data_IF_212729983518
#
_entry.id   IF_212729983518
#
_cell.length_a   1.000
_cell.length_b   1.000
_cell.length_c   1.000
_cell.angle_alpha   90.00
_cell.angle_beta   90.00
_cell.angle_gamma   90.00
#
_symmetry.space_group_name_H-M   'P 1'
#
loop_
_entity.id
_entity.type
_entity.pdbx_description
1 polymer ?
#
# COMPACT_ATOMS: atom_id res chain seq x y z
N UNK A 1 41.99 -66.56 21.60
CA UNK A 1 42.75 -65.46 21.38
C UNK A 1 42.87 -64.05 21.06
N UNK A 2 43.10 -64.78 19.22
CA UNK A 2 42.71 -62.97 18.81
C UNK A 2 41.44 -63.03 17.60
N UNK A 3 40.75 -63.67 17.90
CA UNK A 3 38.94 -62.85 18.19
C UNK A 3 39.07 -61.60 18.95
N UNK A 4 38.87 -61.92 20.33
CA UNK A 4 39.06 -61.11 21.49
C UNK A 4 40.24 -59.84 21.56
N UNK A 5 41.22 -59.93 21.12
CA UNK A 5 42.03 -58.65 20.78
C UNK A 5 42.01 -58.25 19.55
N UNK A 6 41.22 -58.26 17.93
CA UNK A 6 40.37 -57.42 17.00
C UNK A 6 39.12 -57.03 17.81
N UNK A 7 38.41 -57.65 18.45
CA UNK A 7 37.01 -57.00 19.09
C UNK A 7 37.60 -55.51 19.82
N UNK A 8 38.67 -55.86 21.02
CA UNK A 8 38.80 -54.94 21.69
C UNK A 8 39.57 -53.60 20.86
N UNK A 9 40.33 -53.97 19.99
CA UNK A 9 41.10 -52.82 18.79
C UNK A 9 39.87 -52.09 18.15
N UNK A 10 38.44 -52.64 17.39
CA UNK A 10 37.62 -52.22 16.95
C UNK A 10 36.64 -51.01 18.12
N UNK A 11 36.50 -51.73 19.20
CA UNK A 11 36.02 -50.82 20.40
C UNK A 11 36.62 -49.81 20.80
N UNK A 12 38.06 -49.89 21.02
CA UNK A 12 39.11 -48.75 21.10
C UNK A 12 39.11 -47.92 20.12
N UNK A 13 38.89 -48.27 18.82
CA UNK A 13 38.87 -47.20 17.82
C UNK A 13 37.13 -46.53 17.90
N UNK A 14 35.96 -47.39 17.85
CA UNK A 14 35.00 -46.88 17.79
C UNK A 14 34.92 -46.02 19.10
N UNK A 15 35.65 -46.05 20.23
CA UNK A 15 35.65 -45.27 21.61
C UNK A 15 35.68 -43.94 20.68
N UNK A 16 37.71 -43.53 20.31
CA UNK A 16 38.64 -43.03 19.85
C UNK A 16 37.60 -42.01 19.20
N UNK A 17 36.84 -42.49 17.86
CA UNK A 17 36.10 -41.80 16.68
C UNK A 17 34.71 -40.98 17.63
N UNK A 18 34.24 -41.58 18.54
CA UNK A 18 33.37 -41.10 19.52
C UNK A 18 33.46 -39.81 20.11
N UNK A 19 34.91 -40.37 20.62
CA UNK A 19 35.98 -39.07 21.45
C UNK A 19 35.57 -37.76 20.42
N UNK A 20 36.43 -38.50 19.28
CA UNK A 20 36.86 -36.80 18.20
C UNK A 20 35.59 -36.56 17.84
N UNK A 21 34.37 -36.72 17.79
CA UNK A 21 33.52 -36.29 17.15
C UNK A 21 32.91 -35.53 18.28
N UNK A 22 33.07 -35.61 19.69
CA UNK A 22 32.47 -34.93 20.58
C UNK A 22 33.46 -33.83 20.86
N UNK A 23 34.47 -33.89 20.74
CA UNK A 23 35.67 -33.03 20.78
C UNK A 23 35.44 -31.85 19.33
N UNK A 24 35.16 -32.35 18.26
CA UNK A 24 34.76 -31.20 17.32
C UNK A 24 33.48 -31.15 17.93
N UNK A 25 32.01 -31.41 17.64
CA UNK A 25 31.21 -30.98 18.37
C UNK A 25 31.03 -30.14 19.12
N UNK A 26 31.98 -30.26 20.36
CA UNK A 26 32.36 -28.88 21.56
C UNK A 26 33.29 -27.82 21.37
N UNK A 27 34.26 -28.19 20.00
CA UNK A 27 34.76 -27.16 19.21
C UNK A 27 34.05 -26.45 18.73
N UNK A 28 32.82 -26.68 17.63
CA UNK A 28 32.10 -26.08 16.81
C UNK A 28 31.30 -25.43 17.83
N UNK A 29 30.77 -25.84 19.27
CA UNK A 29 29.75 -24.90 20.10
C UNK A 29 30.21 -24.27 20.71
N UNK A 30 31.35 -24.22 20.70
CA UNK A 30 32.30 -23.09 21.80
C UNK A 30 33.02 -21.85 20.46
N UNK A 31 33.15 -22.22 19.46
CA UNK A 31 33.12 -21.30 18.43
C UNK A 31 32.25 -20.71 17.61
N UNK A 32 30.91 -21.71 17.60
CA UNK A 32 29.49 -20.92 17.65
C UNK A 32 28.62 -20.11 18.69
N UNK A 33 28.90 -19.99 19.81
CA UNK A 33 28.15 -19.57 20.60
C UNK A 33 28.93 -19.32 21.56
N UNK A 34 29.97 -19.75 21.97
CA UNK A 34 30.62 -18.91 23.19
C UNK A 34 31.51 -18.03 22.63
N UNK A 35 32.44 -18.07 21.48
CA UNK A 35 33.38 -17.59 21.01
C UNK A 35 32.49 -15.93 20.20
N UNK A 36 32.59 -14.93 21.29
CA UNK A 36 31.41 -14.17 20.45
C UNK A 36 32.48 -12.97 19.94
N UNK A 37 32.73 -12.58 18.84
CA UNK A 37 33.57 -11.75 18.35
C UNK A 37 32.44 -10.50 17.92
N UNK A 38 32.64 -9.21 18.24
CA UNK A 38 31.78 -7.79 18.09
C UNK A 38 31.86 -8.05 16.59
N UNK A 39 30.31 -7.95 16.24
CA UNK A 39 29.47 -7.99 15.01
C UNK A 39 29.68 -6.43 14.40
N UNK A 40 29.39 -5.68 15.07
CA UNK A 40 28.73 -4.05 15.08
C UNK A 40 29.66 -3.21 15.48
N UNK A 41 30.74 -2.97 15.48
CA UNK A 41 32.06 -2.14 15.68
C UNK A 41 32.17 -1.26 14.53
N UNK A 42 31.16 -0.70 13.98
CA UNK A 42 31.39 0.37 12.94
C UNK A 42 31.69 1.65 13.84
N UNK A 43 32.62 2.26 13.08
CA UNK A 43 33.09 3.52 14.16
C UNK A 43 31.43 4.54 13.47
N UNK A 44 31.27 4.28 12.59
CA UNK A 44 29.87 5.16 12.30
C UNK A 44 28.90 4.43 12.82
N UNK A 45 28.06 5.21 14.26
CA UNK A 45 26.81 4.43 14.71
C UNK A 45 25.71 4.87 13.83
N UNK A 46 24.47 4.01 14.18
CA UNK A 46 23.02 4.19 13.59
C UNK A 46 22.59 5.82 13.58
N UNK A 47 22.70 6.09 15.19
CA UNK A 47 22.94 7.86 15.62
C UNK A 47 23.83 8.75 14.51
N UNK A 48 25.04 8.53 14.89
CA UNK A 48 26.20 9.29 13.93
C UNK A 48 25.53 9.33 12.39
N UNK A 49 25.01 8.12 11.75
CA UNK A 49 24.76 8.00 10.49
C UNK A 49 23.76 9.38 10.05
N UNK A 50 22.53 9.17 11.12
CA UNK A 50 21.01 9.78 11.17
C UNK A 50 21.61 11.39 11.11
N UNK A 51 22.24 11.24 12.46
CA UNK A 51 22.91 13.13 12.39
C UNK A 51 23.34 13.64 10.62
N UNK A 52 24.75 12.58 10.88
CA UNK A 52 25.01 13.44 9.14
C UNK A 52 23.91 13.26 8.18
N UNK A 53 23.07 12.16 8.01
CA UNK A 53 21.89 12.55 6.99
C UNK A 53 20.92 14.21 7.30
N UNK A 54 20.66 13.88 8.60
CA UNK A 54 19.64 15.50 8.96
C UNK A 54 20.60 16.71 8.62
N UNK A 55 22.07 16.68 9.03
CA UNK A 55 22.91 17.80 8.52
C UNK A 55 23.15 18.28 7.08
N UNK A 56 23.13 16.94 6.38
CA UNK A 56 23.87 16.64 5.21
C UNK A 56 23.45 17.14 3.97
N UNK A 57 23.09 16.31 2.69
CA UNK A 57 22.80 16.82 1.00
C UNK A 57 21.09 16.56 1.85
N UNK A 58 19.94 17.51 1.29
CA UNK A 58 18.34 16.98 1.42
C UNK A 58 18.11 16.01 0.54
N UNK A 59 18.41 15.98 -1.05
CA UNK A 59 18.30 14.92 -1.78
C UNK A 59 18.57 13.84 -1.68
N UNK A 60 19.33 13.66 -0.84
CA UNK A 60 20.60 11.95 -0.25
C UNK A 60 19.12 11.88 0.90
N UNK A 61 18.72 12.95 1.65
CA UNK A 61 17.75 12.72 2.68
C UNK A 61 16.36 11.59 2.25
N UNK A 62 15.81 12.80 1.42
CA UNK A 62 14.73 12.26 0.39
C UNK A 62 14.66 10.61 0.43
N UNK A 63 16.52 10.63 -0.51
CA UNK A 63 16.16 8.65 -1.10
C UNK A 63 16.62 8.41 -0.43
N UNK A 64 17.30 8.40 0.85
CA UNK A 64 17.31 7.84 2.15
C UNK A 64 15.69 8.03 3.09
N UNK A 65 14.87 8.30 3.07
CA UNK A 65 13.73 8.35 4.01
C UNK A 65 12.73 9.05 3.52
N UNK A 66 12.42 9.01 1.95
CA UNK A 66 11.31 8.70 1.37
C UNK A 66 10.44 9.75 1.85
N UNK A 67 11.66 11.16 2.27
CA UNK A 67 10.44 12.35 2.91
C UNK A 67 11.40 13.64 3.06
N UNK A 68 10.90 14.80 2.75
CA UNK A 68 11.62 15.79 3.06
C UNK A 68 11.78 16.00 4.29
N UNK A 69 13.34 16.88 4.86
CA UNK A 69 13.64 17.01 6.35
C UNK A 69 12.71 17.64 7.02
N UNK A 70 11.89 18.46 6.65
CA UNK A 70 10.87 19.96 7.13
C UNK A 70 9.52 18.33 7.39
N UNK A 71 9.08 18.07 6.73
CA UNK A 71 7.97 16.80 6.87
C UNK A 71 8.42 15.71 8.07
N UNK A 72 9.95 15.34 8.32
CA UNK A 72 10.27 14.23 8.95
C UNK A 72 10.21 14.82 10.10
N UNK A 73 10.64 15.90 10.57
CA UNK A 73 10.86 16.93 12.08
C UNK A 73 9.29 16.97 12.32
N UNK A 74 8.81 17.10 11.45
CA UNK A 74 6.81 17.60 12.02
C UNK A 74 6.74 16.45 12.11
N UNK A 75 6.84 15.09 11.77
CA UNK A 75 6.29 13.78 11.71
C UNK A 75 6.68 13.31 13.21
N UNK A 76 8.25 13.37 13.63
CA UNK A 76 8.80 12.97 14.26
C UNK A 76 7.95 13.61 15.59
N UNK A 77 8.40 15.01 15.95
CA UNK A 77 7.49 15.78 16.52
C UNK A 77 5.79 15.03 16.98
N UNK A 78 4.77 14.92 15.87
CA UNK A 78 3.60 14.49 15.75
C UNK A 78 3.57 12.77 16.88
N UNK A 79 4.44 12.30 16.45
CA UNK A 79 5.05 11.17 16.89
C UNK A 79 5.14 10.81 18.67
N UNK A 80 6.27 12.03 18.80
CA UNK A 80 6.38 12.55 20.49
C UNK A 80 5.49 12.65 20.90
N UNK A 81 4.66 13.49 20.70
CA UNK A 81 3.40 14.19 21.35
C UNK A 81 2.11 13.35 21.57
N UNK A 82 1.90 12.74 19.96
CA UNK A 82 0.59 12.16 20.02
C UNK A 82 0.50 10.59 19.67
N UNK A 83 2.04 10.03 19.53
CA UNK A 83 1.98 8.89 19.18
C UNK A 83 2.35 8.02 20.11
N UNK A 84 2.96 8.70 21.13
CA UNK A 84 3.81 8.20 22.48
C UNK A 84 5.12 7.62 22.00
N UNK A 85 5.52 7.96 20.97
CA UNK A 85 7.15 7.51 20.61
C UNK A 85 8.35 8.10 21.21
N UNK A 86 8.91 7.69 22.15
CA UNK A 86 9.78 7.57 23.43
C UNK A 86 11.19 7.14 22.97
N UNK A 87 12.40 8.10 23.36
CA UNK A 87 13.37 7.44 23.25
C UNK A 87 13.48 6.59 24.08
N UNK A 88 14.74 5.36 23.65
CA UNK A 88 15.27 4.47 25.15
C UNK A 88 16.66 4.75 25.50
N UNK A 89 17.35 3.99 26.16
CA UNK A 89 18.90 4.29 26.51
C UNK A 89 19.55 4.01 24.92
N UNK A 90 19.13 3.25 23.80
CA UNK A 90 19.79 2.76 23.35
C UNK A 90 19.92 2.94 21.88
N UNK A 91 18.67 4.36 21.59
CA UNK A 91 18.24 4.61 20.47
C UNK A 91 17.05 5.62 20.54
N UNK A 92 17.17 6.93 19.89
CA UNK A 92 16.75 7.98 19.85
C UNK A 92 15.36 7.84 18.83
N UNK A 93 14.61 8.79 19.48
CA UNK A 93 13.00 8.72 18.77
C UNK A 93 13.81 9.11 17.15
N UNK A 94 14.34 10.04 16.65
CA UNK A 94 15.54 10.33 15.24
C UNK A 94 15.73 9.15 14.68
N UNK A 95 15.98 8.41 15.50
CA UNK A 95 16.78 7.29 14.62
C UNK A 95 16.00 5.87 14.55
N UNK A 96 14.66 5.97 15.61
CA UNK A 96 13.87 4.75 15.43
C UNK A 96 12.82 5.53 14.37
N UNK A 97 12.48 6.72 13.60
CA UNK A 97 11.84 7.10 12.68
C UNK A 97 13.13 6.59 11.55
N UNK A 98 14.20 7.21 11.67
CA UNK A 98 15.23 7.08 9.94
C UNK A 98 14.80 5.31 10.05
N UNK A 99 15.30 4.34 11.16
CA UNK A 99 15.15 2.98 10.85
C UNK A 99 14.11 2.86 10.14
N UNK A 100 12.37 2.99 10.61
CA UNK A 100 11.28 2.66 9.91
C UNK A 100 11.82 3.17 8.32
N UNK A 101 11.92 4.24 8.46
CA UNK A 101 11.50 4.86 6.98
C UNK A 101 12.57 3.99 6.15
N UNK A 102 14.07 3.74 6.50
CA UNK A 102 14.77 3.32 5.59
C UNK A 102 14.58 1.61 5.30
N UNK A 103 14.43 1.51 6.30
CA UNK A 103 13.49 -0.22 6.03
C UNK A 103 12.01 -0.21 5.18
N UNK A 104 11.28 0.55 4.98
CA UNK A 104 9.77 0.45 4.00
C UNK A 104 10.21 1.16 3.06
N UNK A 105 11.02 2.33 2.74
CA UNK A 105 11.82 2.49 1.32
C UNK A 105 12.93 1.84 0.84
N UNK A 106 13.46 0.93 1.60
CA UNK A 106 15.12 0.25 0.73
C UNK A 106 14.99 -1.39 0.71
N UNK A 107 13.67 -1.69 1.08
CA UNK A 107 13.18 -3.34 1.39
C UNK A 107 14.94 -4.04 1.87
N UNK A 108 15.73 -2.98 3.42
CA UNK A 108 16.70 -3.71 3.55
C UNK A 108 16.68 -5.35 3.86
N UNK A 109 17.75 -6.10 3.65
CA UNK A 109 17.86 -7.51 4.71
C UNK A 109 17.81 -7.21 5.91
N UNK A 110 17.55 -7.94 6.89
CA UNK A 110 18.05 -7.60 8.56
C UNK A 110 19.45 -7.64 8.48
N UNK A 111 20.33 -8.41 7.64
CA UNK A 111 21.67 -8.06 8.17
C UNK A 111 21.87 -6.55 7.19
N UNK A 112 21.42 -6.23 6.87
CA UNK A 112 21.80 -4.72 6.21
C UNK A 112 21.29 -3.86 6.65
N UNK A 113 20.24 -4.01 7.63
CA UNK A 113 19.79 -3.50 9.01
C UNK A 113 20.83 -2.86 10.03
N UNK A 114 21.01 -4.43 10.82
CA UNK A 114 21.98 -4.54 11.55
C UNK A 114 23.07 -4.09 11.33
N UNK A 115 23.60 -4.02 10.08
CA UNK A 115 25.20 -3.19 9.23
C UNK A 115 24.95 -1.92 9.03
N UNK A 116 24.06 -1.37 8.58
CA UNK A 116 23.36 0.29 9.10
C UNK A 116 23.11 0.80 9.92
N UNK A 117 22.82 0.31 11.10
CA UNK A 117 22.15 0.92 12.07
C UNK A 117 22.91 0.41 13.24
N UNK A 118 23.96 -0.54 12.93
CA UNK A 118 24.92 -0.76 14.36
C UNK A 118 24.11 -1.73 15.21
N UNK A 119 22.94 -2.46 15.44
CA UNK A 119 21.98 -2.88 16.20
C UNK A 119 21.69 -4.15 16.15
N UNK A 120 21.51 -4.68 16.94
CA UNK A 120 20.95 -6.57 16.67
C UNK A 120 19.29 -6.09 16.04
N UNK A 121 19.57 -7.68 15.58
CA UNK A 121 17.96 -7.58 14.85
C UNK A 121 17.10 -7.63 15.59
N UNK A 122 16.85 -7.87 16.67
CA UNK A 122 16.19 -8.19 17.80
C UNK A 122 15.87 -6.11 18.07
N UNK A 123 16.93 -5.25 18.52
CA UNK A 123 16.55 -4.15 18.76
C UNK A 123 15.96 -3.73 17.69
N UNK A 124 16.26 -3.98 16.13
CA UNK A 124 15.41 -3.17 14.97
C UNK A 124 14.26 -3.87 14.80
N UNK A 125 13.99 -4.88 15.01
CA UNK A 125 12.26 -5.02 14.94
C UNK A 125 12.00 -4.65 16.40
N UNK A 126 11.63 -4.33 17.41
CA UNK A 126 11.57 -4.22 18.24
C UNK A 126 11.07 -2.60 18.44
N UNK A 127 12.18 -1.58 17.03
CA UNK A 127 11.56 -0.13 17.25
C UNK A 127 10.99 -0.08 15.77
N UNK A 128 11.27 -0.79 15.12
CA UNK A 128 10.15 -1.08 13.58
C UNK A 128 8.51 -1.44 14.29
N UNK A 129 8.45 -2.16 15.62
CA UNK A 129 7.13 -2.18 15.94
C UNK A 129 6.58 -1.01 16.85
N UNK A 130 7.37 -0.07 17.45
CA UNK A 130 7.17 0.72 18.27
C UNK A 130 6.84 2.06 17.29
N UNK A 131 7.18 1.84 16.27
CA UNK A 131 6.95 3.17 15.03
C UNK A 131 5.82 2.86 14.56
N UNK A 132 5.50 1.84 14.17
CA UNK A 132 4.06 1.02 13.45
C UNK A 132 3.08 1.40 15.06
N UNK A 133 3.66 1.03 16.05
CA UNK A 133 2.24 1.43 16.63
C UNK A 133 2.49 3.15 16.94
N UNK A 134 3.08 3.72 17.13
CA UNK A 134 2.72 5.31 17.53
C UNK A 134 1.77 6.18 16.13
N UNK A 135 2.45 5.19 14.94
CA UNK A 135 1.91 5.65 13.53
C UNK A 135 0.39 5.48 13.58
N UNK A 136 -0.11 4.34 14.00
CA UNK A 136 -1.95 3.52 14.52
C UNK A 136 -2.07 4.44 15.53
N UNK A 137 -1.39 4.95 16.87
CA UNK A 137 -2.09 5.75 17.49
C UNK A 137 -2.04 7.22 17.05
N UNK A 138 -1.72 7.92 16.52
CA UNK A 138 -1.99 9.31 15.18
C UNK A 138 -2.77 9.08 14.01
N UNK A 139 -3.88 7.55 13.48
CA UNK A 139 -4.12 7.24 12.42
C UNK A 139 -5.36 7.75 12.33
N UNK A 140 -6.37 7.93 13.52
CA UNK A 140 -7.67 8.86 13.40
C UNK A 140 -7.13 10.35 13.17
N UNK A 141 -6.12 10.90 13.69
CA UNK A 141 -6.22 12.10 13.07
C UNK A 141 -5.79 12.54 11.58
N UNK A 142 -4.89 11.47 10.99
CA UNK A 142 -4.62 11.47 9.91
C UNK A 142 -5.90 10.76 8.32
N UNK A 143 -6.51 9.99 8.93
CA UNK A 143 -7.09 9.18 7.83
C UNK A 143 -8.25 9.13 8.74
N UNK A 144 -9.22 9.97 8.25
CA UNK A 144 -10.98 10.00 8.62
C UNK A 144 -12.17 10.58 7.35
N UNK A 145 -13.30 10.07 7.48
CA UNK A 145 -13.98 10.17 5.99
C UNK A 145 -14.03 12.11 5.38
N UNK A 146 -14.78 12.01 4.08
CA UNK A 146 -15.08 13.21 4.51
C UNK A 146 -15.94 13.61 4.62
N UNK A 147 -16.03 14.84 5.02
CA UNK A 147 -17.45 15.07 6.14
C UNK A 147 -18.89 15.03 4.65
N UNK A 148 -19.78 13.90 5.50
CA UNK A 148 -21.18 14.15 4.87
C UNK A 148 -22.14 15.04 4.16
N UNK A 149 -21.79 16.46 4.21
CA UNK A 149 -21.92 17.98 4.11
C UNK A 149 -20.68 18.56 3.56
N UNK A 150 -20.38 18.86 2.52
CA UNK A 150 -19.35 20.03 2.07
C UNK A 150 -19.67 20.36 0.58
N UNK A 151 -19.06 21.44 0.28
CA UNK A 151 -18.65 21.46 -1.38
C UNK A 151 -18.17 20.51 -2.06
N UNK A 152 -19.02 20.39 -3.08
CA UNK A 152 -18.29 19.62 -4.63
C UNK A 152 -16.15 19.88 -4.26
N UNK A 153 -16.02 18.89 -4.38
CA UNK A 153 -14.34 18.36 -4.57
C UNK A 153 -14.14 19.73 -5.54
N UNK A 154 -13.09 20.44 -5.44
CA UNK A 154 -12.43 20.82 -6.66
C UNK A 154 -11.80 20.33 -8.09
N UNK A 155 -11.70 19.13 -7.74
CA UNK A 155 -11.42 18.38 -9.00
C UNK A 155 -12.53 18.11 -9.71
N UNK A 156 -13.85 18.05 -9.13
CA UNK A 156 -15.02 17.74 -9.97
C UNK A 156 -15.18 19.06 -10.39
N UNK A 157 -15.67 20.29 -9.45
CA UNK A 157 -16.31 21.68 -9.86
C UNK A 157 -15.55 22.15 -10.38
N UNK A 158 -14.10 22.18 -10.76
CA UNK A 158 -13.40 22.93 -12.15
C UNK A 158 -13.61 22.17 -13.63
N UNK A 159 -14.04 20.96 -13.58
CA UNK A 159 -14.06 20.35 -14.56
C UNK A 159 -15.41 19.98 -15.27
N UNK A 160 -15.68 20.83 -16.56
CA UNK A 160 -16.84 20.56 -17.07
C UNK A 160 -17.08 19.32 -17.56
N UNK A 161 -16.36 18.28 -17.39
CA UNK A 161 -16.41 16.68 -17.99
C UNK A 161 -17.38 15.93 -17.08
N UNK A 162 -16.87 16.21 -15.85
CA UNK A 162 -17.40 15.89 -14.24
C UNK A 162 -18.91 16.06 -13.28
N UNK A 163 -18.45 18.06 -13.72
CA UNK A 163 -19.51 18.44 -13.17
C UNK A 163 -20.75 19.12 -13.95
N UNK A 164 -21.73 18.73 -13.45
CA UNK A 164 -22.34 18.41 -12.22
C UNK A 164 -22.49 17.67 -12.02
N UNK A 165 -22.44 16.49 -12.88
CA UNK A 165 -22.77 14.57 -12.99
C UNK A 165 -21.95 13.71 -11.46
N UNK A 166 -20.99 14.41 -11.28
CA UNK A 166 -20.42 13.73 -9.98
C UNK A 166 -20.43 14.76 -8.66
N UNK A 167 -21.03 15.78 -8.46
CA UNK A 167 -20.94 16.96 -7.39
C UNK A 167 -21.11 16.62 -6.51
N UNK A 168 -21.50 15.59 -6.09
CA UNK A 168 -21.75 15.06 -5.09
C UNK A 168 -21.29 13.65 -4.52
N UNK A 169 -20.04 13.08 -5.07
CA UNK A 169 -18.87 12.18 -5.50
C UNK A 169 -18.14 12.73 -4.38
N UNK A 170 -18.12 11.97 -2.96
CA UNK A 170 -16.97 12.08 -2.07
C UNK A 170 -15.73 11.63 -2.18
N UNK A 171 -15.18 10.40 -2.90
CA UNK A 171 -13.95 9.75 -2.78
C UNK A 171 -14.16 8.55 -3.37
N UNK A 172 -13.08 7.95 -3.90
CA UNK A 172 -13.29 6.56 -4.43
C UNK A 172 -12.74 5.45 -3.74
N UNK A 173 -13.39 4.58 -4.25
CA UNK A 173 -13.43 3.11 -3.26
C UNK A 173 -12.48 1.82 -3.71
N UNK A 174 -11.75 1.13 -3.76
CA UNK A 174 -11.18 0.04 -4.16
C UNK A 174 -10.28 -0.69 -3.55
N UNK A 175 -9.95 -2.14 -3.97
CA UNK A 175 -9.39 -2.84 -3.52
C UNK A 175 -7.85 -3.08 -4.05
N UNK A 176 -7.04 -3.05 -3.33
CA UNK A 176 -5.43 -3.58 -3.86
C UNK A 176 -4.74 -4.36 -2.76
N UNK A 177 -4.24 -5.29 -3.58
CA UNK A 177 -3.63 -6.66 -3.11
C UNK A 177 -1.90 -6.22 -2.75
N UNK A 178 -1.43 -6.89 -1.29
CA UNK A 178 -0.28 -6.28 -0.92
C UNK A 178 0.50 -7.95 -0.83
N UNK A 179 1.54 -8.20 -1.11
CA UNK A 179 2.32 -9.76 -1.07
C UNK A 179 2.62 -10.07 0.51
N UNK A 180 2.34 -11.03 1.10
CA UNK A 180 2.20 -11.28 2.45
C UNK A 180 3.05 -12.48 2.99
N UNK A 181 3.35 -12.55 4.09
CA UNK A 181 4.56 -13.95 4.22
C UNK A 181 3.51 -14.71 5.43
N UNK A 182 3.70 -16.01 5.17
CA UNK A 182 2.52 -16.01 6.07
C UNK A 182 3.33 -17.90 6.16
N UNK A 183 2.68 -18.58 7.07
CA UNK A 183 3.56 -20.47 7.36
C UNK A 183 3.04 -20.82 6.10
N UNK A 184 3.56 -22.13 5.78
CA UNK A 184 3.15 -23.08 4.90
C UNK A 184 2.14 -23.42 5.06
N UNK A 185 1.56 -23.72 6.24
CA UNK A 185 0.60 -23.88 6.72
C UNK A 185 -0.67 -23.65 6.42
N UNK A 186 -0.81 -21.49 6.40
CA UNK A 186 -1.62 -21.09 6.61
C UNK A 186 -1.79 -20.31 5.48
N UNK A 187 -1.27 -20.53 4.58
CA UNK A 187 -1.16 -19.82 3.49
C UNK A 187 -2.36 -19.90 2.27
N UNK A 188 -2.96 -21.26 2.48
CA UNK A 188 -4.18 -21.62 1.44
C UNK A 188 -5.72 -20.53 1.18
N UNK A 189 -5.98 -19.32 1.89
CA UNK A 189 -6.53 -18.43 2.21
C UNK A 189 -5.92 -17.43 1.23
N UNK A 190 -4.68 -17.10 1.48
CA UNK A 190 -3.50 -15.89 1.19
C UNK A 190 -3.66 -15.95 -0.66
N UNK A 191 -3.83 -17.53 -0.81
CA UNK A 191 -3.53 -17.80 -2.56
C UNK A 191 -4.47 -17.07 -2.82
N UNK A 192 -4.32 -16.33 -3.86
CA UNK A 192 -5.31 -15.20 -4.93
C UNK A 192 -4.36 -15.26 -6.48
N UNK A 193 -4.88 -15.02 -7.37
CA UNK A 193 -4.69 -14.85 -8.81
C UNK A 193 -2.86 -14.42 -8.91
N UNK A 194 -2.67 -12.87 -7.74
CA UNK A 194 -1.74 -12.14 -7.70
C UNK A 194 -0.76 -13.22 -6.80
N UNK A 195 -0.97 -14.33 -6.62
CA UNK A 195 0.01 -15.44 -5.22
C UNK A 195 -0.39 -14.73 -3.93
N UNK A 196 0.54 -15.24 -2.93
CA UNK A 196 0.15 -14.71 -1.94
C UNK A 196 0.00 -13.42 -1.18
N UNK A 197 -1.22 -13.02 -0.96
CA UNK A 197 -1.43 -11.52 -0.73
C UNK A 197 -2.42 -11.44 0.35
N UNK A 198 -2.38 -10.31 0.90
CA UNK A 198 -3.70 -9.92 1.67
C UNK A 198 -4.38 -8.76 0.67
N UNK A 199 -5.30 -9.15 0.59
CA UNK A 199 -6.39 -7.74 0.39
C UNK A 199 -6.44 -6.80 1.36
N UNK A 200 -6.33 -5.13 0.46
CA UNK A 200 -6.44 -3.61 1.32
C UNK A 200 -7.25 -3.25 0.49
N UNK A 201 -8.57 -2.76 1.65
CA UNK A 201 -9.29 -1.81 0.79
C UNK A 201 -9.18 -0.45 1.36
N UNK A 202 -9.01 0.59 0.15
CA UNK A 202 -8.95 1.72 1.22
C UNK A 202 -10.15 2.55 0.36
N UNK A 203 -10.66 3.71 0.57
CA UNK A 203 -11.15 4.94 0.11
C UNK A 203 -10.50 5.78 -0.10
N UNK A 204 -9.92 7.19 -1.25
CA UNK A 204 -9.27 7.96 -1.44
C UNK A 204 -9.82 9.13 -1.55
N UNK A 205 -9.86 10.49 -1.30
CA UNK A 205 -10.54 11.79 -1.89
C UNK A 205 -9.68 12.16 -3.06
N UNK A 206 -10.22 12.79 -3.90
CA UNK A 206 -9.94 13.80 -4.71
C UNK A 206 -8.94 14.54 -4.76
N UNK A 207 -7.88 15.19 -3.64
CA UNK A 207 -6.94 15.68 -3.25
C UNK A 207 -5.89 14.56 -3.12
N UNK A 208 -6.08 13.24 -2.76
CA UNK A 208 -5.30 12.16 -3.08
C UNK A 208 -4.48 11.24 -1.71
N UNK A 209 -5.70 11.93 -0.40
CA UNK A 209 -5.50 11.48 0.69
C UNK A 209 -6.39 9.76 0.58
N UNK A 210 -5.89 8.91 1.76
CA UNK A 210 -6.25 7.94 2.18
C UNK A 210 -7.42 8.28 3.01
N UNK A 211 -8.69 8.15 2.81
CA UNK A 211 -9.73 8.51 4.20
C UNK A 211 -10.47 7.00 5.28
N UNK A 212 -10.10 5.99 4.38
CA UNK A 212 -10.16 4.94 5.09
C UNK A 212 -9.46 3.97 4.65
N UNK A 213 -8.77 2.40 5.30
CA UNK A 213 -8.60 1.96 5.36
C UNK A 213 -8.99 0.43 5.74
N UNK A 214 -9.20 -0.73 4.96
CA UNK A 214 -9.09 -1.97 5.69
C UNK A 214 -8.13 -2.69 5.18
N UNK A 215 -7.29 -3.38 6.08
CA UNK A 215 -5.94 -4.21 6.04
C UNK A 215 -6.36 -5.52 6.28
N UNK A 216 -6.01 -6.94 5.86
CA UNK A 216 -5.46 -7.86 6.16
C UNK A 216 -6.73 -9.04 5.99
N UNK A 217 -7.70 -8.84 5.25
CA UNK A 217 -8.08 -9.70 4.47
C UNK A 217 -7.33 -10.58 3.34
N UNK A 218 -8.12 -11.86 3.51
CA UNK A 218 -7.13 -12.47 2.86
C UNK A 218 -7.46 -12.43 1.20
N UNK A 219 -6.00 -12.97 0.35
CA UNK A 219 -6.32 -12.29 -0.94
C UNK A 219 -6.80 -13.40 -1.81
N UNK A 220 -7.73 -14.17 -1.20
CA UNK A 220 -8.69 -14.40 -2.00
C UNK A 220 -10.12 -14.50 -1.58
N UNK A 221 -10.46 -12.85 -0.98
CA UNK A 221 -11.55 -12.57 -0.21
C UNK A 221 -11.90 -11.41 -1.63
N UNK A 222 -13.14 -11.40 -2.06
CA UNK A 222 -13.54 -10.64 -2.89
C UNK A 222 -14.00 -9.29 -2.51
N UNK A 223 -13.82 -8.31 -3.27
CA UNK A 223 -13.65 -7.41 -2.83
C UNK A 223 -15.27 -6.82 -2.56
N UNK A 224 -16.20 -7.37 -2.78
CA UNK A 224 -17.99 -7.10 -2.01
C UNK A 224 -17.95 -7.39 -0.64
N UNK A 225 -17.10 -8.49 -0.35
CA UNK A 225 -17.04 -9.14 1.03
C UNK A 225 -16.11 -7.89 1.91
N UNK A 226 -15.32 -7.73 1.64
CA UNK A 226 -13.91 -6.64 1.96
C UNK A 226 -14.80 -5.64 2.72
N UNK A 227 -15.63 -5.29 1.25
CA UNK A 227 -16.24 -4.19 1.42
C UNK A 227 -17.78 -3.96 2.40
N UNK A 228 -18.52 -5.30 2.52
CA UNK A 228 -19.23 -5.08 3.65
C UNK A 228 -18.96 -5.22 4.76
N UNK A 229 -17.71 -5.55 4.88
CA UNK A 229 -17.45 -5.70 6.58
C UNK A 229 -16.50 -4.32 6.74
N UNK A 230 -16.38 -3.73 5.23
CA UNK A 230 -15.40 -1.87 5.79
C UNK A 230 -16.83 -1.25 6.59
N UNK A 231 -18.31 -1.56 5.99
CA UNK A 231 -18.78 -0.84 6.34
C UNK A 231 -19.85 -1.28 7.83
N UNK A 232 -19.13 -2.45 8.60
CA UNK A 232 -19.19 -2.79 9.54
C UNK A 232 -17.88 -1.73 10.93
N UNK A 233 -17.06 -1.99 10.13
CA UNK A 233 -15.84 -1.16 10.55
C UNK A 233 -15.58 0.16 10.40
N UNK A 234 -16.79 0.72 10.15
CA UNK A 234 -17.04 2.35 10.37
C UNK A 234 -16.13 2.76 9.17
N UNK A 235 -16.59 2.89 7.32
CA UNK A 235 -16.89 3.03 6.12
C UNK A 235 -18.38 3.56 6.32
N UNK A 236 -18.48 4.94 6.46
CA UNK A 236 -20.02 5.72 6.96
C UNK A 236 -20.15 5.99 5.49
N UNK A 237 -21.53 5.26 5.08
CA UNK A 237 -22.16 6.23 3.83
C UNK A 237 -22.96 7.84 4.17
N UNK A 238 -22.41 8.68 3.49
CA UNK A 238 -23.38 9.65 3.66
C UNK A 238 -24.45 9.75 3.20
N UNK A 239 -25.58 10.12 3.93
CA UNK A 239 -26.68 10.58 3.29
C UNK A 239 -27.25 11.21 2.18
N UNK A 240 -26.53 11.78 2.02
CA UNK A 240 -26.98 13.03 0.28
C UNK A 240 -26.08 12.84 -0.58
N UNK A 241 -24.68 12.13 -0.20
CA UNK A 241 -23.69 12.22 -1.14
C UNK A 241 -23.02 10.30 -1.55
N UNK A 242 -22.49 10.13 -2.59
CA UNK A 242 -22.11 9.06 -2.76
C UNK A 242 -20.85 8.41 -3.46
N UNK A 243 -20.33 7.24 -2.99
CA UNK A 243 -18.81 7.07 -3.53
C UNK A 243 -18.70 5.91 -4.90
N UNK A 244 -17.49 6.76 -5.45
CA UNK A 244 -17.46 5.79 -6.74
C UNK A 244 -16.39 4.58 -6.57
N UNK A 245 -16.91 3.25 -7.17
CA UNK A 245 -16.51 2.28 -6.89
C UNK A 245 -16.42 1.01 -8.64
N UNK A 246 -15.72 0.14 -8.46
CA UNK A 246 -15.47 -0.85 -9.56
C UNK A 246 -16.64 -1.35 -10.12
N UNK A 247 -16.74 -1.83 -11.29
CA UNK A 247 -17.46 -3.12 -11.85
C UNK A 247 -17.82 -4.31 -10.60
N UNK A 248 -16.51 -4.38 -9.94
CA UNK A 248 -16.66 -5.39 -8.97
C UNK A 248 -17.43 -5.58 -7.84
N UNK A 249 -17.73 -4.06 -7.63
CA UNK A 249 -18.58 -3.76 -6.25
C UNK A 249 -20.23 -3.89 -7.03
N UNK A 250 -21.08 -3.62 -6.12
CA UNK A 250 -22.46 -3.28 -6.11
C UNK A 250 -23.02 -2.36 -6.47
N UNK A 251 -23.84 -2.02 -7.33
CA UNK A 251 -24.47 -0.84 -7.31
C UNK A 251 -25.66 -0.75 -6.93
N UNK A 252 -25.56 0.60 -5.64
CA UNK A 252 -26.23 1.19 -5.03
C UNK A 252 -26.77 2.96 -5.24
N UNK A 253 -27.95 3.54 -4.86
CA UNK A 253 -27.87 4.88 -4.95
C UNK A 253 -26.28 5.68 -4.01
N UNK A 254 -25.61 5.14 -2.88
CA UNK A 254 -24.38 5.43 -2.29
C UNK A 254 -23.37 5.13 -3.28
N UNK A 255 -23.31 3.83 -3.90
CA UNK A 255 -22.28 3.29 -4.63
C UNK A 255 -22.31 3.49 -5.66
N UNK A 256 -21.82 4.33 -6.74
CA UNK A 256 -21.75 4.40 -8.40
C UNK A 256 -20.79 3.46 -8.71
N UNK A 257 -21.35 2.48 -9.82
CA UNK A 257 -20.56 1.27 -10.62
C UNK A 257 -20.49 1.91 -11.84
N UNK A 258 -19.76 1.60 -13.29
CA UNK A 258 -19.52 2.00 -13.95
C UNK A 258 -20.51 0.40 -15.08
N UNK A 259 -21.02 0.75 -15.98
CA UNK A 259 -21.89 -0.26 -16.75
C UNK A 259 -20.92 -1.20 -17.32
N UNK A 260 -20.92 -2.25 -16.43
CA UNK A 260 -20.61 -4.00 -16.74
C UNK A 260 -20.54 -4.15 -18.32
N UNK A 261 -19.61 -4.42 -19.27
CA UNK A 261 -19.53 -5.02 -20.59
C UNK A 261 -20.09 -4.18 -21.30
N UNK A 262 -19.21 -3.12 -21.32
CA UNK A 262 -19.29 -1.71 -22.09
C UNK A 262 -17.48 -1.61 -21.93
N UNK A 263 -16.93 -1.02 -22.69
CA UNK A 263 -16.12 -0.29 -22.71
C UNK A 263 -15.82 0.60 -21.61
N UNK A 264 -14.74 0.41 -20.85
CA UNK A 264 -14.47 0.95 -19.61
C UNK A 264 -13.30 1.56 -19.72
N UNK A 265 -11.89 1.44 -19.95
CA UNK A 265 -10.62 1.35 -19.86
C UNK A 265 -10.46 2.78 -20.42
N UNK A 266 -9.67 4.08 -19.64
CA UNK A 266 -9.11 4.91 -20.53
C UNK A 266 -8.11 4.85 -21.90
N UNK A 267 -7.54 3.73 -21.99
CA UNK A 267 -6.86 3.35 -22.64
C UNK A 267 -7.65 2.42 -24.10
N UNK A 268 -8.49 2.29 -24.13
CA UNK A 268 -9.85 1.60 -25.54
C UNK A 268 -10.35 3.06 -26.16
N UNK A 269 -10.25 4.50 -25.45
CA UNK A 269 -10.40 5.34 -25.98
C UNK A 269 -9.43 6.29 -26.27
N UNK A 270 -8.22 6.29 -25.91
CA UNK A 270 -6.63 6.20 -26.44
C UNK A 270 -6.54 5.62 -27.92
N UNK A 271 -6.73 4.67 -27.83
CA UNK A 271 -5.97 3.62 -28.65
C UNK A 271 -6.31 4.07 -30.76
N UNK A 272 -6.68 5.07 -30.55
CA UNK A 272 -8.21 5.59 -31.69
C UNK A 272 -8.41 6.99 -31.71
N UNK A 273 -8.32 7.93 -30.63
CA UNK A 273 -9.12 9.08 -30.55
C UNK A 273 -10.79 8.67 -30.54
N UNK A 274 -11.32 7.39 -30.69
CA UNK A 274 -12.31 7.16 -30.70
C UNK A 274 -12.91 7.89 -29.52
N UNK A 275 -14.27 8.67 -30.12
CA UNK A 275 -14.84 9.45 -29.14
C UNK A 275 -16.00 8.28 -28.90
N UNK A 276 -16.93 8.26 -27.53
CA UNK A 276 -17.56 7.60 -26.93
C UNK A 276 -19.02 7.40 -27.80
N UNK A 277 -19.68 6.95 -28.28
CA UNK A 277 -20.26 6.45 -29.09
C UNK A 277 -22.05 6.60 -28.79
N UNK A 278 -22.02 5.87 -27.30
CA UNK A 278 -23.03 5.84 -26.51
C UNK A 278 -23.20 6.77 -24.90
N UNK A 279 -24.04 6.77 -24.57
CA UNK A 279 -24.59 7.24 -23.35
C UNK A 279 -23.56 6.63 -22.13
N UNK A 280 -23.35 5.12 -22.51
CA UNK A 280 -22.55 3.88 -21.31
C UNK A 280 -21.23 4.14 -21.04
N UNK A 281 -20.85 4.30 -22.73
CA UNK A 281 -19.17 4.36 -23.28
C UNK A 281 -18.90 5.91 -22.58
N UNK A 282 -19.53 6.88 -22.87
CA UNK A 282 -19.37 8.33 -22.23
C UNK A 282 -19.36 8.48 -20.49
N UNK A 283 -20.28 7.95 -20.08
CA UNK A 283 -20.32 7.79 -18.61
C UNK A 283 -19.07 6.99 -17.79
N UNK A 284 -18.80 5.54 -18.65
CA UNK A 284 -17.76 4.87 -17.99
C UNK A 284 -16.57 5.59 -18.05
N UNK A 285 -16.05 6.67 -19.18
CA UNK A 285 -14.98 6.83 -19.54
C UNK A 285 -14.76 8.38 -18.47
N UNK A 286 -15.70 8.90 -18.32
CA UNK A 286 -16.06 10.15 -16.59
C UNK A 286 -15.86 9.05 -15.78
N UNK A 287 -16.47 7.80 -15.44
CA UNK A 287 -16.50 7.10 -14.09
C UNK A 287 -15.11 6.71 -14.31
N UNK A 288 -14.38 5.92 -14.89
CA UNK A 288 -12.83 5.89 -14.96
C UNK A 288 -11.53 7.36 -15.15
N UNK A 289 -11.87 8.01 -15.35
CA UNK A 289 -11.46 9.38 -15.13
C UNK A 289 -11.59 9.96 -13.48
N UNK A 290 -12.22 9.59 -13.05
CA UNK A 290 -13.00 10.15 -11.49
C UNK A 290 -12.17 9.27 -10.74
N UNK A 291 -12.57 8.00 -10.75
CA UNK A 291 -11.94 6.85 -9.52
C UNK A 291 -10.42 6.38 -10.26
N UNK A 292 -9.88 6.80 -11.25
CA UNK A 292 -8.29 6.92 -11.07
C UNK A 292 -7.54 7.30 -9.66
N UNK A 293 -7.64 8.27 -8.85
CA UNK A 293 -7.15 8.52 -8.20
C UNK A 293 -7.14 8.07 -7.17
N UNK A 294 -7.71 6.71 -7.08
CA UNK A 294 -7.42 5.72 -5.83
C UNK A 294 -6.63 4.65 -6.49
N UNK A 295 -6.67 4.21 -8.07
CA UNK A 295 -5.35 3.58 -8.36
C UNK A 295 -4.35 4.49 -8.07
N UNK A 296 -4.28 5.53 -8.49
CA UNK A 296 -2.76 6.61 -8.87
C UNK A 296 -2.57 6.35 -6.79
N UNK A 297 -3.17 6.36 -5.95
CA UNK A 297 -2.35 6.87 -4.58
C UNK A 297 -2.00 5.33 -4.14
N UNK A 298 -2.71 4.34 -4.72
CA UNK A 298 -1.83 3.02 -4.88
C UNK A 298 -0.61 2.86 -5.16
N UNK A 299 -0.96 3.34 -6.50
CA UNK A 299 0.92 3.36 -7.16
C UNK A 299 1.92 3.89 -6.69
N UNK A 300 1.27 5.38 -5.97
CA UNK A 300 1.96 6.31 -5.26
C UNK A 300 2.79 5.72 -3.80
N UNK A 301 2.14 4.98 -2.84
CA UNK A 301 2.39 4.01 -2.31
C UNK A 301 2.80 3.57 -2.17
N UNK A 302 3.06 2.83 -3.20
CA UNK A 302 4.09 1.30 -3.73
C UNK A 302 5.09 1.88 -4.46
N UNK A 303 5.32 3.24 -5.17
CA UNK A 303 6.71 3.47 -5.17
C UNK A 303 7.75 3.96 -4.28
N UNK A 304 6.52 4.58 -3.30
CA UNK A 304 7.37 5.56 -2.33
C UNK A 304 7.83 4.18 -1.01
N UNK A 305 7.06 3.49 -0.73
CA UNK A 305 7.35 2.30 0.09
C UNK A 305 7.49 0.97 -0.94
N UNK A 306 8.70 0.77 -1.47
CA UNK A 306 8.69 -0.53 -2.14
C UNK A 306 8.36 -2.05 -1.31
N UNK A 307 8.62 -2.11 0.06
CA UNK A 307 8.22 -2.95 0.79
C UNK A 307 6.65 -3.49 0.94
N UNK A 308 5.81 -2.76 0.76
CA UNK A 308 4.58 -3.25 -0.30
C UNK A 308 4.38 -4.17 -1.17
N UNK A 309 5.94 -4.23 -1.96
CA UNK A 309 5.96 -4.85 -3.28
C UNK A 309 6.83 -6.34 -2.91
N UNK A 310 7.35 -6.41 -1.77
CA UNK A 310 7.73 -7.60 -1.60
C UNK A 310 7.11 -8.39 -0.32
N UNK A 311 6.78 -9.14 -0.16
CA UNK A 311 6.46 -10.20 0.94
C UNK A 311 6.87 -9.59 2.08
N UNK A 312 6.96 -9.23 3.76
CA UNK A 312 7.80 -9.31 4.52
C UNK A 312 7.79 -10.09 5.59
N UNK A 313 8.97 -10.72 6.29
CA UNK A 313 9.27 -11.62 7.00
C UNK A 313 8.61 -11.55 8.40
N UNK A 314 7.65 -10.61 8.70
CA UNK A 314 7.25 -10.40 9.96
C UNK A 314 6.10 -11.38 10.31
N UNK A 315 5.36 -11.51 11.49
CA UNK A 315 3.86 -12.21 11.90
C UNK A 315 3.04 -11.18 10.91
N UNK A 316 1.52 -12.01 10.73
CA UNK A 316 0.40 -11.05 9.26
C UNK A 316 0.13 -10.01 10.27
N UNK A 317 0.15 -9.98 11.50
CA UNK A 317 -0.42 -8.66 12.72
C UNK A 317 0.59 -7.70 12.42
N UNK A 318 1.92 -7.79 12.42
CA UNK A 318 2.82 -6.39 12.20
C UNK A 318 2.63 -5.99 10.69
N UNK A 319 2.58 -6.95 9.76
CA UNK A 319 2.20 -6.90 7.98
C UNK A 319 0.77 -5.97 7.95
N UNK A 320 -0.01 -5.98 8.04
CA UNK A 320 -1.28 -5.48 8.04
C UNK A 320 -1.32 -4.06 9.19
N UNK A 321 -0.85 -3.55 10.30
CA UNK A 321 -0.47 -2.74 10.71
C UNK A 321 0.39 -2.35 10.22
N UNK A 322 1.24 -2.61 9.23
CA UNK A 322 2.35 -2.05 8.49
C UNK A 322 1.58 -1.18 7.29
N UNK A 323 0.94 -1.70 6.87
CA UNK A 323 0.52 -0.91 5.48
C UNK A 323 -0.57 -0.09 6.02
N UNK A 324 -1.60 -0.08 7.21
CA UNK A 324 -1.98 1.43 7.85
C UNK A 324 -0.96 2.25 8.13
N UNK A 325 0.40 2.37 8.88
CA UNK A 325 1.08 3.14 8.63
C UNK A 325 1.40 3.93 7.87
N UNK A 326 1.80 2.93 6.92
CA UNK A 326 2.07 3.72 5.29
C UNK A 326 1.60 4.42 5.09
N UNK A 327 0.33 4.73 4.96
CA UNK A 327 -1.33 5.33 4.47
C UNK A 327 -0.88 6.89 5.44
N UNK A 328 -0.67 6.18 6.84
CA UNK A 328 -0.82 7.74 7.84
C UNK A 328 0.53 8.25 7.24
N UNK A 329 1.60 7.83 7.06
CA UNK A 329 2.38 8.63 6.85
C UNK A 329 2.67 9.06 5.26
N UNK A 330 1.89 8.70 4.36
CA UNK A 330 1.67 9.27 2.83
C UNK A 330 0.87 9.93 3.06
N UNK A 331 -0.24 10.26 3.91
CA UNK A 331 -1.22 11.40 4.42
C UNK A 331 -0.68 12.42 5.14
N UNK A 332 0.59 11.96 5.81
CA UNK A 332 1.17 13.07 6.53
C UNK A 332 1.81 14.17 5.77
N UNK A 333 2.64 13.06 4.37
CA UNK A 333 3.64 13.93 3.83
C UNK A 333 2.40 14.67 3.38
N UNK A 334 1.68 14.67 2.91
CA UNK A 334 0.85 15.01 2.01
C UNK A 334 0.15 16.21 2.04
N UNK A 335 -0.07 16.40 3.13
CA UNK A 335 -0.97 17.42 4.00
C UNK A 335 0.37 18.54 4.55
N UNK A 336 1.71 18.27 4.52
CA UNK A 336 2.69 19.16 4.62
C UNK A 336 3.17 19.81 3.70
N UNK A 337 2.05 19.48 2.75
CA UNK A 337 2.56 20.13 1.30
C UNK A 337 3.32 19.57 0.21
N UNK A 338 4.31 18.29 0.31
CA UNK A 338 4.54 18.05 -0.54
C UNK A 338 3.66 17.34 -1.82
N UNK A 339 3.34 17.66 -2.66
CA UNK A 339 2.63 17.56 -4.06
C UNK A 339 3.51 17.21 -4.87
N UNK A 340 3.18 15.97 -6.04
CA UNK A 340 4.25 15.98 -7.12
C UNK A 340 5.63 16.28 -7.06
N UNK A 341 6.12 15.54 -5.79
CA UNK A 341 7.14 15.25 -5.59
C UNK A 341 7.84 13.55 -6.43
N UNK A 342 9.18 13.71 -6.61
CA UNK A 342 9.54 12.31 -7.11
C UNK A 342 8.62 11.41 -7.37
N UNK A 343 8.29 10.89 -5.89
CA UNK A 343 7.93 9.20 -5.92
C UNK A 343 6.44 9.86 -6.61
N UNK A 344 6.08 10.46 -6.94
CA UNK A 344 4.52 11.01 -7.06
C UNK A 344 5.01 10.59 -8.86
N UNK A 345 5.76 11.52 -9.23
CA UNK A 345 6.20 11.03 -10.81
C UNK A 345 6.25 10.09 -11.45
N UNK A 346 7.26 9.51 -10.42
CA UNK A 346 7.98 8.03 -10.88
C UNK A 346 6.51 7.22 -11.07
N UNK A 347 5.64 7.36 -9.77
CA UNK A 347 4.53 6.18 -10.32
C UNK A 347 3.40 6.51 -11.33
N UNK A 348 3.39 7.93 -11.77
CA UNK A 348 2.36 8.08 -12.79
C UNK A 348 3.09 7.66 -13.65
N UNK A 349 4.82 8.08 -13.87
CA UNK A 349 5.33 7.15 -15.29
C UNK A 349 5.02 5.76 -15.12
N UNK A 350 5.58 5.37 -14.46
CA UNK A 350 5.64 3.44 -14.32
C UNK A 350 3.69 2.82 -14.96
N UNK A 351 3.32 3.73 -14.27
CA UNK A 351 1.43 3.44 -14.31
C UNK A 351 1.03 3.96 -15.80
N UNK A 352 2.03 5.20 -16.70
CA UNK A 352 1.70 5.27 -17.81
C UNK A 352 2.44 4.00 -19.20
N UNK A 353 3.48 3.41 -18.33
CA UNK A 353 4.17 2.56 -19.01
C UNK A 353 3.34 1.29 -19.17
N UNK A 354 3.06 0.12 -17.57
CA UNK A 354 2.22 -0.79 -17.72
C UNK A 354 0.58 -0.46 -18.17
N UNK A 355 0.45 0.64 -18.48
CA UNK A 355 -0.73 0.79 -19.26
C UNK A 355 -0.66 0.62 -20.64
N UNK A 356 0.30 1.38 -21.20
CA UNK A 356 0.76 1.10 -22.59
C UNK A 356 0.77 -0.99 -22.91
N UNK A 357 1.63 -1.36 -22.08
CA UNK A 357 2.20 -2.73 -21.98
C UNK A 357 1.18 -4.09 -22.01
N UNK A 358 0.05 -3.60 -20.82
CA UNK A 358 -0.89 -4.67 -21.14
C UNK A 358 -1.92 -4.56 -22.17
N UNK A 359 -1.55 -4.04 -23.36
CA UNK A 359 -2.31 -4.36 -24.43
C UNK A 359 -2.48 -5.53 -25.31
N UNK A 360 -1.87 -6.58 -24.68
CA UNK A 360 -1.50 -8.51 -25.39
C UNK A 360 -2.32 -9.25 -24.17
N UNK A 361 -2.79 -8.77 -23.30
CA UNK A 361 -3.80 -10.20 -22.66
C UNK A 361 -5.39 -9.88 -22.00
N UNK A 362 -6.61 -9.73 -22.73
CA UNK A 362 -7.68 -9.25 -22.86
C UNK A 362 -8.92 -10.39 -22.61
N UNK A 363 -8.91 -11.10 -21.14
CA UNK A 363 -10.16 -11.68 -21.03
C UNK A 363 -10.01 -11.98 -19.31
N UNK A 364 -10.36 -10.79 -18.19
CA UNK A 364 -10.45 -11.37 -17.35
C UNK A 364 -12.12 -10.72 -16.48
N UNK A 365 -12.98 -12.18 -16.79
CA UNK A 365 -14.16 -11.81 -15.86
C UNK A 365 -14.13 -11.54 -14.87
N UNK A 366 -14.72 -10.44 -14.42
CA UNK A 366 -14.40 -9.70 -12.70
C UNK A 366 -15.78 -11.07 -11.58
N UNK A 367 -15.33 -11.94 -10.74
CA UNK A 367 -16.11 -12.72 -10.10
C UNK A 367 -17.49 -11.55 -9.80
N UNK A 368 -18.54 -11.98 -10.17
CA UNK A 368 -20.07 -10.86 -10.39
C UNK A 368 -20.82 -10.93 -9.27
N UNK A 369 -20.86 -9.95 -9.19
CA UNK A 369 -21.84 -9.78 -7.72
C UNK A 369 -23.14 -8.70 -8.40
N UNK A 370 -24.18 -9.27 -9.34
CA UNK A 370 -25.11 -9.40 -9.95
C UNK A 370 -26.11 -9.21 -9.10
N UNK A 371 -26.45 -9.71 -7.71
CA UNK A 371 -28.31 -10.11 -7.06
C UNK A 371 -27.99 -9.46 -6.62
N UNK A 372 -27.48 -8.18 -6.14
CA UNK A 372 -27.62 -6.74 -5.43
C UNK A 372 -27.69 -5.84 -5.67
N UNK A 373 -27.72 -5.70 -7.19
CA UNK A 373 -28.09 -4.28 -7.57
C UNK A 373 -29.51 -3.92 -7.58
N UNK A 374 -30.24 -2.98 -7.47
CA UNK A 374 -31.28 -2.36 -7.38
C UNK A 374 -31.71 -1.86 -8.42
N UNK A 375 -32.98 -1.92 -9.30
CA UNK A 375 -33.38 -1.25 -10.62
C UNK A 375 -33.34 0.17 -10.30
N UNK A 376 -33.79 0.89 -8.86
CA UNK A 376 -34.08 2.34 -8.74
C UNK A 376 -32.26 2.43 -8.79
N UNK A 377 -31.04 1.85 -8.50
CA UNK A 377 -29.87 2.40 -8.66
C UNK A 377 -29.63 2.34 -10.02
N UNK A 378 -30.08 1.28 -10.71
CA UNK A 378 -29.41 1.48 -12.48
C UNK A 378 -30.26 3.04 -12.99
N UNK A 379 -31.42 2.78 -12.58
CA UNK A 379 -32.17 4.48 -13.14
C UNK A 379 -31.38 5.72 -12.86
N UNK A 380 -31.20 5.47 -11.42
CA UNK A 380 -30.56 7.10 -11.11
C UNK A 380 -28.90 6.76 -11.99
N UNK A 381 -28.24 5.74 -12.35
CA UNK A 381 -27.48 5.80 -13.15
C UNK A 381 -27.29 6.47 -14.54
N UNK A 382 -28.44 5.75 -15.08
CA UNK A 382 -28.77 5.50 -16.30
C UNK A 382 -29.52 7.07 -16.44
N UNK A 383 -30.08 7.94 -15.41
CA UNK A 383 -30.37 9.33 -15.75
C UNK A 383 -29.18 10.10 -15.94
N UNK A 384 -27.91 10.38 -14.97
CA UNK A 384 -26.87 10.76 -14.92
C UNK A 384 -26.47 10.67 -16.26
N UNK A 385 -26.01 9.18 -17.22
CA UNK A 385 -25.79 9.05 -18.27
C UNK A 385 -26.29 9.47 -19.48
N UNK A 386 -27.53 9.72 -19.58
CA UNK A 386 -28.51 9.90 -19.94
C UNK A 386 -28.06 11.85 -20.83
N UNK A 387 -28.62 12.40 -18.83
CA UNK A 387 -27.98 13.78 -18.94
C UNK A 387 -26.48 14.14 -19.80
N UNK A 388 -25.60 13.63 -19.07
CA UNK A 388 -24.05 13.10 -19.80
C UNK A 388 -23.79 13.32 -21.17
N UNK A 389 -24.68 12.33 -21.90
CA UNK A 389 -24.85 12.59 -23.31
C UNK A 389 -25.30 13.31 -23.81
N UNK A 390 -27.01 14.23 -23.78
CA UNK A 390 -27.16 14.84 -24.53
C UNK A 390 -26.50 16.13 -24.57
N UNK A 391 -26.12 16.71 -23.26
CA UNK A 391 -25.24 17.75 -23.31
C UNK A 391 -23.77 17.50 -24.01
N UNK A 392 -23.28 16.34 -23.61
CA UNK A 392 -21.88 15.65 -25.17
C UNK A 392 -22.07 16.04 -26.47
N UNK A 393 -23.70 15.43 -26.82
CA UNK A 393 -23.76 15.36 -28.03
C UNK A 393 -24.28 17.23 -28.45
N UNK A 394 -24.94 18.07 -27.94
CA UNK A 394 -25.21 19.59 -27.86
C UNK A 394 -23.26 20.24 -28.27
N UNK A 395 -22.55 19.97 -27.09
CA UNK A 395 -21.08 20.31 -27.46
C UNK A 395 -20.37 20.12 -28.69
N UNK A 396 -20.32 18.71 -29.21
CA UNK A 396 -19.88 18.42 -30.13
C UNK A 396 -20.70 19.06 -32.05
N UNK A 397 -22.31 19.11 -31.88
CA UNK A 397 -22.98 20.14 -32.37
C UNK A 397 -22.43 21.31 -32.62
N UNK A 398 -22.05 22.26 -31.56
CA UNK A 398 -21.77 23.49 -30.99
C UNK A 398 -20.13 23.76 -32.20
N UNK A 399 -19.00 22.71 -31.70
CA UNK A 399 -17.93 22.74 -32.23
C UNK A 399 -17.76 22.09 -33.78
N UNK A 400 -18.99 21.60 -34.30
CA UNK A 400 -19.07 21.34 -35.88
C UNK A 400 -19.81 22.76 -36.27
N UNK A 401 -20.61 23.31 -35.73
CA UNK A 401 -20.64 24.72 -36.32
C UNK A 401 -19.73 26.19 -36.04
N UNK A 402 -18.84 25.93 -35.45
CA UNK A 402 -17.71 26.71 -35.24
C UNK A 402 -16.65 26.34 -36.63
N UNK A 403 -16.90 25.28 -37.21
CA UNK A 403 -15.59 24.62 -38.16
C UNK A 403 -16.04 25.03 -39.47
N UNK A 404 -17.25 24.51 -39.49
CA UNK A 404 -18.22 25.23 -40.89
C UNK A 404 -18.28 26.73 -40.80
#
# INVERSE_FOLDING_TARGET
>A
MKQVACLLILRRRAQRRRQLAMLAYMAYHYAAYLLKSPKRVSALTGAMWVEEMLVGNADAFIEMFRMPRPSFIALLEELMRNGDLKATRAVTCQEQLCLFLYFVGHKPSSTNMQQRFQHSGETISRHLRRVVASLLAIAPRHIFLPPSIGPTPVEIATNSKLSPYFDDCRMAIDGTHVPVWVKAGESAPYHGRKGVTMNVLAACDFDMHFTYVLAGWEGSAGDGRVYTDALLRGLVLSPTKFDILDAGFALTKKCLTPYRSTRYHLKEYGQGRLKPQTKEELFNLRHAQLRNCIERIFGILKMRFPVLSCGVRYDYSFQVSLVMALCVVHNFIRRWGVRQDRFEQDADILRRQQQQEAVSDQNDPADHVEDADSDEAKLWRDSIAGTMWVNYQNLLNERRRRRS
#
